data_IF_567602090583
#
_entry.id   IF_567602090583
#
_cell.length_a   1.000
_cell.length_b   1.000
_cell.length_c   1.000
_cell.angle_alpha   90.00
_cell.angle_beta   90.00
_cell.angle_gamma   90.00
#
_symmetry.space_group_name_H-M   'P 1'
#
loop_
_entity.id
_entity.type
_entity.pdbx_description
1 polymer ?
#
# COMPACT_ATOMS: atom_id res chain seq x y z
N UNK A 1 19.79 -6.96 -4.09
CA UNK A 1 18.74 -4.89 -4.81
C UNK A 1 17.17 -5.51 -5.26
N UNK A 2 16.69 -4.34 -4.44
CA UNK A 2 14.99 -4.68 -4.94
C UNK A 2 14.67 -4.91 -5.97
N UNK A 3 13.56 -5.68 -6.36
CA UNK A 3 13.16 -5.78 -7.88
C UNK A 3 12.82 -4.26 -8.29
N UNK A 4 13.31 -3.80 -9.81
CA UNK A 4 12.76 -2.31 -10.52
C UNK A 4 11.03 -2.00 -9.77
N UNK A 5 10.39 -3.45 -10.53
CA UNK A 5 8.78 -3.09 -9.27
C UNK A 5 8.74 -2.54 -8.28
N UNK A 6 9.60 -3.22 -7.33
CA UNK A 6 9.34 -2.39 -5.67
C UNK A 6 9.87 -1.11 -5.27
N UNK A 7 10.66 -0.82 -6.22
CA UNK A 7 11.63 0.72 -6.16
C UNK A 7 10.48 1.59 -7.01
N UNK A 8 9.94 0.88 -7.80
CA UNK A 8 9.04 2.14 -8.53
C UNK A 8 7.03 2.11 -7.50
N UNK A 9 7.34 0.73 -7.05
CA UNK A 9 5.41 0.89 -6.16
C UNK A 9 6.33 1.70 -4.97
N UNK A 10 7.60 1.87 -4.09
CA UNK A 10 8.21 2.70 -3.26
C UNK A 10 7.86 4.37 -3.50
N UNK A 11 8.86 4.49 -4.91
CA UNK A 11 7.85 5.72 -5.31
C UNK A 11 7.18 6.37 -5.69
N UNK A 12 6.22 5.46 -5.98
CA UNK A 12 4.55 5.76 -6.12
C UNK A 12 4.20 6.10 -5.07
N UNK A 13 4.47 5.59 -3.96
CA UNK A 13 3.93 5.66 -2.40
C UNK A 13 4.29 6.77 -1.64
N UNK A 14 4.87 7.07 -2.18
CA UNK A 14 6.04 8.49 -1.81
C UNK A 14 4.98 9.28 -2.02
N UNK A 15 5.32 9.49 -3.55
CA UNK A 15 4.21 10.42 -4.25
C UNK A 15 3.09 10.68 -3.85
N UNK A 16 2.35 10.10 -3.49
CA UNK A 16 0.86 9.85 -3.00
C UNK A 16 0.64 10.68 -1.70
N UNK A 17 1.89 10.18 -0.56
CA UNK A 17 2.12 11.29 0.31
C UNK A 17 2.21 12.88 0.44
N UNK A 18 3.10 13.30 -1.05
CA UNK A 18 3.00 14.30 -1.14
C UNK A 18 2.49 15.10 -2.05
N UNK A 19 1.34 14.65 -2.65
CA UNK A 19 0.21 15.19 -3.77
C UNK A 19 -0.68 14.29 -3.98
N UNK A 20 -1.89 14.65 -4.42
CA UNK A 20 -2.83 13.88 -4.78
C UNK A 20 -2.55 13.42 -6.49
N UNK A 21 -3.00 12.50 -6.43
CA UNK A 21 -2.97 11.05 -6.98
C UNK A 21 -2.82 11.83 -8.06
N UNK A 22 -4.00 12.55 -8.80
CA UNK A 22 -4.58 12.97 -10.33
C UNK A 22 -2.64 14.04 -10.68
N UNK A 23 -2.44 14.53 -9.66
CA UNK A 23 -0.87 15.57 -9.65
C UNK A 23 0.23 14.51 -10.03
N UNK A 24 0.21 13.25 -9.34
CA UNK A 24 1.46 12.19 -9.86
C UNK A 24 1.74 11.67 -11.44
N UNK A 25 3.04 12.09 -11.71
CA UNK A 25 3.08 11.58 -13.22
C UNK A 25 4.33 10.40 -12.89
N UNK A 26 4.06 9.91 -14.15
CA UNK A 26 4.64 8.62 -14.20
C UNK A 26 6.24 8.72 -14.39
N UNK A 27 6.29 9.89 -15.35
CA UNK A 27 7.82 10.10 -15.37
C UNK A 27 8.81 10.52 -14.67
N UNK A 28 8.11 11.43 -13.13
CA UNK A 28 7.91 11.62 -11.87
C UNK A 28 8.85 10.48 -11.06
N UNK A 29 7.63 9.46 -11.12
CA UNK A 29 7.92 7.98 -10.35
C UNK A 29 9.32 7.22 -11.19
N UNK A 30 9.23 7.27 -12.31
CA UNK A 30 10.73 6.87 -12.82
C UNK A 30 11.79 7.14 -12.50
N UNK A 31 11.88 8.54 -12.41
CA UNK A 31 12.67 9.49 -11.96
C UNK A 31 13.05 9.49 -10.23
N UNK A 32 12.64 9.32 -9.88
CA UNK A 32 12.44 9.14 -8.37
C UNK A 32 12.97 7.31 -7.91
N UNK A 33 12.87 6.37 -8.56
CA UNK A 33 12.86 5.55 -8.47
C UNK A 33 14.24 4.33 -9.55
N UNK A 34 14.55 5.70 -9.55
CA UNK A 34 16.12 5.55 -10.43
C UNK A 34 15.96 4.36 -11.89
N UNK A 35 14.72 3.78 -12.48
CA UNK A 35 14.62 3.09 -13.66
C UNK A 35 14.15 4.02 -14.83
N UNK A 36 14.00 3.73 -15.62
CA UNK A 36 13.59 3.93 -17.42
C UNK A 36 11.99 4.36 -17.31
N UNK A 37 11.49 5.34 -17.90
CA UNK A 37 10.03 5.33 -18.34
C UNK A 37 10.34 4.12 -18.99
N UNK A 38 10.55 3.49 -20.18
CA UNK A 38 10.60 2.02 -20.92
C UNK A 38 10.17 1.12 -19.69
N UNK A 39 11.19 1.03 -18.52
CA UNK A 39 11.00 0.09 -17.49
C UNK A 39 9.17 0.46 -16.90
N UNK A 40 8.95 1.12 -16.34
CA UNK A 40 7.53 1.54 -15.56
C UNK A 40 6.51 0.96 -17.14
N UNK A 41 6.59 1.70 -17.57
CA UNK A 41 5.34 1.39 -18.93
C UNK A 41 5.61 0.06 -18.97
N UNK A 42 6.82 -0.74 -19.15
CA UNK A 42 6.65 -2.24 -18.85
C UNK A 42 5.92 -3.08 -18.51
N UNK A 43 6.41 -2.47 -17.16
CA UNK A 43 5.97 -3.16 -15.81
C UNK A 43 4.51 -2.89 -15.43
N UNK A 44 3.62 -1.98 -15.90
CA UNK A 44 2.25 -1.44 -15.10
C UNK A 44 1.82 -1.00 -16.61
N UNK A 45 2.09 -0.78 -17.75
CA UNK A 45 1.19 -0.46 -18.77
C UNK A 45 0.86 1.39 -18.87
N UNK A 46 0.07 1.74 -18.09
CA UNK A 46 -0.29 2.93 -17.62
C UNK A 46 -0.72 3.56 -16.02
N UNK A 47 -1.05 4.75 -16.19
CA UNK A 47 -0.92 5.12 -14.39
C UNK A 47 -1.80 4.56 -13.84
N UNK A 48 -2.98 3.80 -14.17
CA UNK A 48 -4.50 3.34 -13.59
C UNK A 48 -3.46 1.87 -13.02
N UNK A 49 -2.81 1.07 -14.02
CA UNK A 49 -2.03 -0.30 -13.82
C UNK A 49 -0.91 0.06 -12.49
N UNK A 50 -0.05 1.08 -12.54
CA UNK A 50 0.65 1.65 -11.20
C UNK A 50 -0.08 1.88 -10.31
N UNK A 51 -1.66 2.92 -10.56
CA UNK A 51 -2.15 2.21 -9.42
C UNK A 51 -2.99 1.19 -8.81
N UNK A 52 -3.75 0.43 -9.64
CA UNK A 52 -4.34 -0.93 -9.63
C UNK A 52 -2.58 -1.70 -8.91
N UNK A 53 -1.93 -1.31 -8.84
CA UNK A 53 -0.54 -2.60 -8.51
C UNK A 53 0.10 -1.95 -7.08
N UNK A 54 -0.35 -0.55 -6.58
CA UNK A 54 -0.21 0.01 -5.48
C UNK A 54 -0.77 -0.34 -4.81
N UNK A 55 -2.43 -0.08 -4.81
CA UNK A 55 -3.23 -0.14 -4.07
C UNK A 55 -3.32 -1.63 -3.76
N UNK A 56 -3.09 -3.11 -4.04
CA UNK A 56 -2.91 -4.37 -4.14
C UNK A 56 -1.83 -4.80 -3.54
N UNK A 57 -0.37 -4.39 -3.49
CA UNK A 57 0.59 -4.20 -2.46
C UNK A 57 0.73 -3.86 -1.37
N UNK A 58 -0.24 -2.52 -1.08
CA UNK A 58 -0.51 -1.97 0.42
C UNK A 58 -1.74 -2.92 0.70
N UNK A 59 -2.83 -3.40 0.42
CA UNK A 59 -3.79 -4.52 0.88
C UNK A 59 -3.42 -5.98 1.06
N UNK A 60 -2.20 -6.69 0.29
CA UNK A 60 -1.56 -7.63 0.60
C UNK A 60 -0.51 -8.08 1.78
N UNK A 61 -0.12 -6.20 1.94
CA UNK A 61 1.34 -6.45 2.90
C UNK A 61 0.00 -6.09 4.34
N UNK A 62 -0.56 -5.22 4.34
CA UNK A 62 -1.64 -5.39 5.11
C UNK A 62 -2.71 -6.53 5.57
N UNK A 63 -2.66 -7.50 5.00
CA UNK A 63 -2.82 -8.71 5.11
C UNK A 63 -2.11 -9.88 6.01
N UNK A 64 -0.89 -9.70 5.69
CA UNK A 64 0.39 -10.35 6.03
C UNK A 64 0.29 -9.61 7.21
N UNK A 65 0.53 -8.41 7.58
CA UNK A 65 0.65 -7.89 8.87
C UNK A 65 -0.35 -8.02 9.49
N UNK A 66 -1.96 -8.42 9.37
CA UNK A 66 -2.95 -9.01 10.41
C UNK A 66 -2.75 -10.26 10.88
N UNK A 67 -2.22 -11.27 9.89
CA UNK A 67 -1.52 -12.55 9.89
C UNK A 67 -0.50 -13.19 11.11
N UNK A 68 0.63 -11.92 10.34
CA UNK A 68 1.24 -12.20 11.69
C UNK A 68 1.03 -11.53 13.03
N UNK A 69 0.03 -10.22 13.34
CA UNK A 69 -0.33 -9.94 14.58
C UNK A 69 -0.96 -11.21 15.53
N UNK A 70 -2.05 -11.58 14.42
CA UNK A 70 -2.67 -13.05 15.12
C UNK A 70 -1.65 -13.95 15.64
N UNK A 71 -0.69 -14.41 14.80
CA UNK A 71 0.02 -15.37 15.14
C UNK A 71 0.94 -15.22 16.40
N UNK A 72 1.63 -13.78 16.43
CA UNK A 72 2.43 -13.40 17.23
C UNK A 72 1.64 -13.46 18.76
N UNK A 73 0.49 -13.28 18.68
CA UNK A 73 -0.72 -12.99 19.66
C UNK A 73 -1.10 -14.03 20.62
N UNK A 74 -1.40 -15.45 19.29
CA UNK A 74 -1.65 -16.49 19.99
C UNK A 74 -0.05 -17.43 20.07
N UNK A 75 0.91 -17.30 19.69
CA UNK A 75 2.45 -17.74 20.57
C UNK A 75 2.28 -17.57 21.86
N UNK A 76 2.52 -16.41 22.32
CA UNK A 76 1.97 -15.84 23.71
C UNK A 76 1.01 -16.50 24.52
N UNK A 77 0.24 -17.23 24.02
CA UNK A 77 -0.67 -18.17 24.49
C UNK A 77 -1.74 -17.18 24.83
N UNK A 78 -2.44 -16.38 24.48
CA UNK A 78 -3.08 -15.70 24.91
C UNK A 78 -4.55 -16.12 23.87
N UNK A 79 -5.96 -15.95 24.77
CA UNK A 79 -7.11 -16.65 24.46
C UNK A 79 -7.70 -15.43 22.88
N UNK A 80 -9.01 -15.98 22.70
CA UNK A 80 -9.22 -15.65 21.22
C UNK A 80 -10.47 -14.03 21.25
N UNK A 81 -9.97 -13.74 22.80
CA UNK A 81 -10.63 -12.25 23.10
C UNK A 81 -9.12 -11.41 22.77
N UNK A 82 -8.29 -11.87 23.69
CA UNK A 82 -6.97 -11.23 22.92
C UNK A 82 -6.14 -10.70 21.95
N UNK A 83 -6.83 -12.29 21.09
CA UNK A 83 -6.13 -12.02 19.66
C UNK A 83 -7.26 -11.04 18.90
N UNK A 84 -8.31 -10.98 19.29
CA UNK A 84 -9.63 -10.13 18.54
C UNK A 84 -8.95 -8.54 18.77
N UNK A 85 -8.91 -8.42 20.15
CA UNK A 85 -8.65 -6.96 20.32
C UNK A 85 -6.72 -6.53 19.66
N UNK A 86 -5.98 -7.52 19.99
CA UNK A 86 -4.60 -7.05 19.14
C UNK A 86 -4.57 -7.16 18.04
N UNK A 87 -5.42 -7.73 16.95
CA UNK A 87 -5.84 -7.79 15.67
C UNK A 87 -6.63 -6.37 15.46
N UNK A 88 -7.87 -6.23 16.22
CA UNK A 88 -8.31 -4.51 16.34
C UNK A 88 -7.35 -3.51 15.59
N UNK A 89 -6.51 -3.27 17.39
CA UNK A 89 -5.95 -2.68 17.65
C UNK A 89 -4.89 -2.15 16.41
N UNK A 90 -4.20 -3.15 15.86
CA UNK A 90 -2.94 -3.22 14.82
C UNK A 90 -3.90 -2.83 13.37
N UNK A 91 -4.89 -3.42 12.99
CA UNK A 91 -5.62 -2.60 12.32
C UNK A 91 -5.70 -1.03 12.25
N UNK A 92 -6.45 -0.77 13.53
CA UNK A 92 -6.54 0.82 13.86
C UNK A 92 -5.15 1.60 12.98
N UNK A 93 -4.39 0.93 13.89
CA UNK A 93 -2.81 1.98 13.58
C UNK A 93 -2.67 1.78 11.85
N UNK A 94 -2.90 0.58 11.65
CA UNK A 94 -1.94 0.40 10.05
C UNK A 94 -3.01 1.53 9.02
N UNK A 95 -4.55 1.03 9.51
CA UNK A 95 -5.48 1.94 8.50
C UNK A 95 -5.19 3.62 8.89
N UNK A 96 -4.42 3.91 9.83
CA UNK A 96 -4.23 5.35 10.44
C UNK A 96 -2.38 5.74 9.84
N UNK A 97 -1.87 4.73 9.87
CA UNK A 97 -0.08 5.27 9.27
C UNK A 97 -0.44 4.77 7.59
N UNK A 98 -1.56 4.12 6.62
CA UNK A 98 -1.48 4.01 5.75
C UNK A 98 -2.47 4.24 4.70
N UNK A 99 -2.85 5.74 4.02
CA UNK A 99 -3.85 6.12 3.56
C UNK A 99 -4.38 5.02 2.67
N UNK A 100 -3.90 3.86 2.00
CA UNK A 100 -4.65 3.49 1.06
C UNK A 100 -5.25 1.98 1.76
N UNK A 101 -4.56 1.89 2.77
CA UNK A 101 -5.24 0.58 3.97
C UNK A 101 -6.19 1.54 4.57
N UNK A 102 -6.31 2.79 4.49
CA UNK A 102 -7.75 3.26 5.24
C UNK A 102 -8.41 3.52 4.11
N UNK A 103 -8.75 3.81 2.89
CA UNK A 103 -9.53 3.63 2.02
C UNK A 103 -10.03 2.31 1.52
N UNK A 104 -9.14 1.18 1.53
CA UNK A 104 -9.52 -0.09 1.16
C UNK A 104 -10.68 -0.68 2.68
N UNK A 105 -10.27 -0.34 3.81
CA UNK A 105 -11.16 -0.81 4.80
C UNK A 105 -12.77 -0.12 5.41
N UNK A 106 -12.30 1.27 4.56
CA UNK A 106 -13.19 2.26 5.07
C UNK A 106 -14.58 2.39 3.81
N UNK A 107 -14.33 2.30 2.70
CA UNK A 107 -14.82 2.88 1.76
C UNK A 107 -14.08 4.26 1.01
N UNK A 108 -14.11 5.21 2.31
CA UNK A 108 -13.75 6.50 2.18
C UNK A 108 -12.79 6.42 1.51
N UNK A 109 -12.59 7.25 0.22
CA UNK A 109 -11.97 7.33 -0.88
C UNK A 109 -11.92 8.95 -1.12
N UNK A 110 -10.82 9.41 -0.40
CA UNK A 110 -10.47 11.23 -0.60
C UNK A 110 -9.97 11.45 -1.88
N UNK A 111 -10.18 12.47 -2.27
CA UNK A 111 -10.09 13.48 -3.88
C UNK A 111 -8.18 13.08 -4.76
N UNK A 112 -7.79 12.46 -2.95
CA UNK A 112 -6.21 12.54 -3.16
C UNK A 112 -5.76 11.05 -4.04
N UNK A 113 -6.55 10.40 -3.80
CA UNK A 113 -6.11 8.76 -3.44
C UNK A 113 -6.52 8.27 -5.23
N UNK A 114 -5.88 7.08 -5.85
CA UNK A 114 -6.37 6.53 -6.76
C UNK A 114 -8.03 5.77 -6.80
N UNK A 115 -8.46 5.63 -7.53
CA UNK A 115 -9.52 5.13 -7.79
C UNK A 115 -9.30 3.41 -7.82
N UNK A 116 -10.23 2.67 -7.17
CA UNK A 116 -10.59 1.48 -7.40
C UNK A 116 -11.27 1.50 -7.76
N UNK A 117 -10.52 -0.42 -9.68
CA UNK A 117 -10.99 -0.51 -10.18
C UNK A 117 -11.90 -1.68 -9.83
#
# INVERSE_FOLDING_TARGET
MPAARELLLDAAFTALGARPWHGVRMVDVAAAAGVSRQTLYNEFGSKDGLARALVRREADSFLAGAERSLADTARDGADAGDCCAALALWTLRAARANPLVRAALTGCRGERLPAAA
#
